data_IF_666136662760
#
_entry.id   IF_666136662760
#
_cell.length_a   1.000
_cell.length_b   1.000
_cell.length_c   1.000
_cell.angle_alpha   90.00
_cell.angle_beta   90.00
_cell.angle_gamma   90.00
#
_symmetry.space_group_name_H-M   'P 1'
#
loop_
_entity.id
_entity.type
_entity.pdbx_description
1 polymer ?
#
# COMPACT_ATOMS: atom_id res chain seq x y z
N UNK A 1 11.16 17.18 -15.28
CA UNK A 1 11.73 16.50 -15.14
C UNK A 1 12.06 15.64 -14.31
N UNK A 2 11.59 14.31 -13.58
CA UNK A 2 11.91 13.56 -12.75
C UNK A 2 13.10 13.24 -11.99
N UNK A 3 13.70 13.46 -10.96
CA UNK A 3 15.11 12.99 -10.94
C UNK A 3 15.58 11.64 -10.75
N UNK A 4 16.51 11.31 -11.13
CA UNK A 4 16.61 9.07 -10.97
C UNK A 4 17.79 9.28 -10.14
N UNK A 5 17.48 8.91 -9.08
CA UNK A 5 18.87 8.83 -8.51
C UNK A 5 19.62 7.55 -8.63
N UNK A 6 21.09 7.50 -8.58
CA UNK A 6 22.15 7.20 -9.23
C UNK A 6 22.44 5.84 -7.88
N UNK A 7 21.51 4.60 -8.08
CA UNK A 7 21.87 3.47 -7.59
C UNK A 7 22.15 3.16 -8.28
N UNK A 8 23.44 2.43 -8.20
CA UNK A 8 24.18 1.59 -9.19
C UNK A 8 23.92 0.11 -8.34
N UNK A 9 23.35 -0.57 -9.17
CA UNK A 9 23.11 -1.66 -8.84
C UNK A 9 23.14 -2.77 -9.81
N UNK A 10 24.66 -2.57 -10.60
CA UNK A 10 24.91 -3.42 -11.71
C UNK A 10 26.20 -3.41 -10.93
N UNK A 11 26.48 -4.89 -10.53
CA UNK A 11 27.36 -5.92 -10.57
C UNK A 11 27.47 -6.61 -9.59
N UNK A 12 26.82 -7.99 -10.04
CA UNK A 12 27.36 -9.72 -10.01
C UNK A 12 26.74 -10.16 -10.96
N UNK A 13 27.69 -11.11 -11.59
CA UNK A 13 27.30 -12.04 -12.53
C UNK A 13 26.44 -13.33 -12.15
N UNK A 14 25.48 -13.87 -13.17
CA UNK A 14 24.63 -14.57 -13.33
C UNK A 14 23.53 -14.26 -13.18
N UNK A 15 23.07 -14.55 -14.28
CA UNK A 15 21.28 -13.88 -14.63
C UNK A 15 20.52 -14.77 -14.00
N UNK A 16 19.90 -14.14 -12.65
CA UNK A 16 19.10 -14.53 -11.86
C UNK A 16 17.46 -13.14 -12.16
N UNK A 17 16.63 -13.69 -13.33
CA UNK A 17 15.92 -12.31 -13.52
C UNK A 17 14.76 -13.14 -12.25
N UNK A 18 14.30 -12.23 -11.38
CA UNK A 18 13.48 -12.25 -10.30
C UNK A 18 13.15 -13.42 -9.45
N UNK A 19 13.94 -13.61 -8.12
CA UNK A 19 13.71 -14.68 -7.27
C UNK A 19 11.88 -14.51 -7.12
N UNK A 20 11.82 -15.34 -7.02
CA UNK A 20 10.17 -16.73 -6.67
C UNK A 20 10.28 -15.86 -5.53
N UNK A 21 8.68 -16.33 -5.36
CA UNK A 21 8.02 -15.92 -4.15
C UNK A 21 8.68 -16.57 -2.93
N UNK A 22 8.84 -17.93 -3.26
CA UNK A 22 9.90 -18.53 -2.14
C UNK A 22 11.74 -18.06 -1.80
N UNK A 23 11.97 -17.91 -2.57
CA UNK A 23 13.22 -17.02 -2.55
C UNK A 23 13.21 -15.74 -1.90
N UNK A 24 12.21 -14.82 -1.94
CA UNK A 24 11.60 -13.62 -1.47
C UNK A 24 11.15 -14.23 -0.14
N UNK A 25 10.27 -14.90 0.33
CA UNK A 25 10.19 -15.21 1.94
C UNK A 25 11.46 -15.52 2.38
N UNK A 26 12.28 -16.23 1.94
CA UNK A 26 13.65 -17.12 2.80
C UNK A 26 14.26 -15.58 3.13
N UNK A 27 14.70 -14.66 2.12
CA UNK A 27 15.26 -13.75 2.71
C UNK A 27 14.71 -12.74 3.33
N UNK A 28 13.37 -12.53 3.71
CA UNK A 28 12.39 -12.14 4.65
C UNK A 28 12.38 -12.39 6.17
N UNK A 29 13.01 -14.41 5.93
CA UNK A 29 12.89 -14.64 7.05
C UNK A 29 14.59 -14.69 7.99
N UNK A 30 15.36 -14.22 7.03
CA UNK A 30 17.08 -14.25 7.08
C UNK A 30 17.24 -12.59 7.37
N UNK A 31 16.02 -11.86 7.47
CA UNK A 31 16.51 -10.29 7.84
C UNK A 31 16.56 -10.16 9.31
N UNK A 32 18.15 -9.52 9.74
CA UNK A 32 18.15 -9.14 11.42
C UNK A 32 16.86 -8.11 11.90
N UNK A 33 16.70 -8.20 13.19
CA UNK A 33 15.32 -7.77 13.54
C UNK A 33 15.50 -6.11 12.92
N UNK A 34 15.87 -5.62 12.93
CA UNK A 34 16.00 -4.00 12.80
C UNK A 34 16.20 -3.36 11.14
N UNK A 35 15.97 -4.62 10.44
CA UNK A 35 16.17 -4.43 8.65
C UNK A 35 14.55 -5.13 8.33
N UNK A 36 14.11 -6.06 9.14
CA UNK A 36 12.86 -6.87 9.33
C UNK A 36 12.11 -5.33 9.81
N UNK A 37 12.13 -4.94 11.05
CA UNK A 37 11.45 -3.70 10.85
C UNK A 37 11.20 -2.53 9.74
N UNK A 38 12.08 -2.25 9.02
CA UNK A 38 12.46 -1.58 8.11
C UNK A 38 11.44 -2.04 6.93
N UNK A 39 11.51 -3.04 6.83
CA UNK A 39 10.56 -3.78 5.63
C UNK A 39 9.24 -3.79 5.95
N UNK A 40 9.16 -4.05 7.34
CA UNK A 40 7.40 -3.69 7.61
C UNK A 40 6.97 -2.33 7.46
N UNK A 41 7.99 -1.32 7.76
CA UNK A 41 7.33 -0.26 8.14
C UNK A 41 7.00 0.43 6.51
N UNK A 42 8.05 0.35 5.54
CA UNK A 42 7.94 0.16 4.06
C UNK A 42 6.85 -0.22 3.70
N UNK A 43 6.33 -1.68 3.84
CA UNK A 43 5.21 -2.38 3.38
C UNK A 43 3.88 -1.58 4.10
N UNK A 44 4.05 -0.93 5.19
CA UNK A 44 2.58 -0.48 5.20
C UNK A 44 2.28 1.18 4.83
N UNK A 45 3.71 1.55 4.29
CA UNK A 45 3.85 2.59 3.52
C UNK A 45 2.91 2.30 2.18
N UNK A 46 3.74 1.46 1.41
CA UNK A 46 2.93 0.86 0.27
C UNK A 46 1.64 0.05 0.70
N UNK A 47 1.34 -0.38 1.23
CA UNK A 47 -0.12 -0.52 1.61
C UNK A 47 -1.45 0.40 1.57
N UNK A 48 -0.64 1.33 2.76
CA UNK A 48 -1.47 3.08 2.47
C UNK A 48 -1.31 3.71 1.21
N UNK A 49 -0.28 3.75 0.22
CA UNK A 49 -0.68 4.20 -1.20
C UNK A 49 -1.53 4.03 -1.87
N UNK A 50 -1.59 2.25 -1.51
CA UNK A 50 -2.46 1.50 -3.04
C UNK A 50 -3.83 1.47 -2.09
N UNK A 51 -4.16 1.82 -0.73
CA UNK A 51 -5.59 2.07 -0.42
C UNK A 51 -5.70 3.67 -0.36
N UNK A 52 -5.25 4.33 -0.25
CA UNK A 52 -5.61 5.69 -0.97
C UNK A 52 -6.04 5.70 -2.59
N UNK A 53 -4.89 5.34 -3.47
CA UNK A 53 -5.40 4.65 -4.97
C UNK A 53 -6.86 4.01 -5.18
N UNK A 54 -6.84 3.22 -4.28
CA UNK A 54 -8.32 2.07 -4.93
C UNK A 54 -9.49 3.06 -4.12
N UNK A 55 -9.47 3.78 -3.05
CA UNK A 55 -10.23 4.89 -2.51
C UNK A 55 -11.22 6.37 -3.77
N UNK A 56 -9.39 6.61 -4.56
CA UNK A 56 -10.01 7.52 -5.33
C UNK A 56 -10.68 7.07 -6.35
N UNK A 57 -10.12 5.43 -7.02
CA UNK A 57 -10.97 4.87 -8.15
C UNK A 57 -12.31 4.58 -7.76
N UNK A 58 -12.69 3.86 -6.51
CA UNK A 58 -14.12 3.75 -5.73
C UNK A 58 -14.50 5.33 -5.37
N UNK A 59 -14.50 6.02 -5.87
CA UNK A 59 -15.12 7.63 -5.84
C UNK A 59 -15.27 7.55 -6.77
N UNK A 60 -14.18 7.74 -8.26
CA UNK A 60 -14.20 7.75 -9.20
C UNK A 60 -15.40 7.20 -10.08
N UNK A 61 -15.16 5.59 -9.57
CA UNK A 61 -16.29 4.88 -10.06
C UNK A 61 -17.69 5.23 -9.63
N UNK A 62 -18.17 5.84 -8.75
CA UNK A 62 -19.41 6.12 -7.64
C UNK A 62 -19.75 5.02 -6.99
N UNK A 63 -18.64 4.13 -6.34
CA UNK A 63 -19.07 3.12 -5.72
C UNK A 63 -19.70 3.21 -3.89
N UNK A 64 -18.80 4.64 -3.71
CA UNK A 64 -19.57 5.03 -2.46
C UNK A 64 -20.31 5.72 -2.07
N UNK A 65 -20.88 6.09 -3.54
CA UNK A 65 -22.38 6.84 -3.52
C UNK A 65 -23.04 6.20 -2.46
N UNK A 66 -23.68 5.32 -2.35
CA UNK A 66 -25.05 4.50 -1.62
C UNK A 66 -24.31 4.54 -0.15
N UNK A 67 -23.43 4.04 0.05
CA UNK A 67 -22.37 5.17 1.29
C UNK A 67 -22.84 6.06 1.90
N UNK A 68 -22.78 6.96 1.07
CA UNK A 68 -22.97 8.41 1.22
C UNK A 68 -23.94 8.87 1.56
N UNK A 69 -25.34 8.10 0.22
CA UNK A 69 -26.56 8.35 0.44
C UNK A 69 -26.98 7.77 2.00
N UNK A 70 -26.32 6.93 1.97
CA UNK A 70 -27.15 5.82 3.41
C UNK A 70 -26.58 6.53 4.41
N UNK A 71 -25.64 7.46 5.03
CA UNK A 71 -24.95 7.76 5.70
C UNK A 71 -25.95 9.37 5.81
N UNK A 72 -26.49 10.11 5.15
CA UNK A 72 -26.78 11.26 4.52
C UNK A 72 -28.49 10.72 5.55
N UNK A 73 -29.10 9.46 4.95
CA UNK A 73 -30.17 9.24 5.88
C UNK A 73 -29.76 9.01 6.89
N UNK A 74 -29.34 8.64 7.44
CA UNK A 74 -29.19 8.05 8.97
C UNK A 74 -29.41 9.81 10.01
N UNK A 75 -28.38 10.41 9.44
CA UNK A 75 -27.46 11.90 9.94
C UNK A 75 -29.63 12.51 9.79
N UNK A 76 -30.30 12.51 8.63
CA UNK A 76 -31.58 13.15 8.85
C UNK A 76 -32.51 13.23 9.29
N UNK A 77 -32.34 11.62 8.99
CA UNK A 77 -33.49 10.42 10.60
C UNK A 77 -32.83 10.84 11.93
N UNK A 78 -31.82 11.56 12.54
CA UNK A 78 -31.68 11.89 13.62
C UNK A 78 -30.81 10.91 14.56
N UNK A 79 -30.32 9.53 13.90
CA UNK A 79 -29.48 8.38 14.11
C UNK A 79 -28.61 8.93 14.44
N UNK A 80 -27.51 10.14 14.48
CA UNK A 80 -26.15 10.66 14.74
C UNK A 80 -26.04 10.99 15.95
N UNK A 81 -25.01 10.84 17.01
CA UNK A 81 -25.08 11.57 17.92
C UNK A 81 -23.39 12.70 17.03
N UNK A 82 -23.48 13.88 18.05
CA UNK A 82 -22.69 14.91 18.06
C UNK A 82 -20.99 14.22 18.31
N UNK A 83 -19.67 14.30 17.62
CA UNK A 83 -18.89 14.21 18.07
C UNK A 83 -18.17 15.36 19.46
#
# INVERSE_FOLDING_TARGET
MPYQPSYNFYNNDRGKTVSNLKEIEQAILSLPSHEFEKLKQWFFDLDYQRWDEQIEQDIAEGRLEALAQEAIAEFVSGHCREL
#
